data_IF_496322724939
#
_entry.id   IF_496322724939
#
_cell.length_a   1.000
_cell.length_b   1.000
_cell.length_c   1.000
_cell.angle_alpha   90.00
_cell.angle_beta   90.00
_cell.angle_gamma   90.00
#
_symmetry.space_group_name_H-M   'P 1'
#
loop_
_entity.id
_entity.type
_entity.pdbx_description
1 polymer ?
#
# COMPACT_ATOMS: atom_id res chain seq x y z
N UNK A 1 7.31 19.79 5.21
CA UNK A 1 6.89 18.70 4.94
C UNK A 1 8.07 18.07 4.21
N UNK A 2 8.10 17.33 5.09
CA UNK A 2 9.06 15.82 4.52
C UNK A 2 8.64 14.80 3.44
N UNK A 3 8.71 14.18 2.48
CA UNK A 3 8.41 12.84 1.88
C UNK A 3 9.74 12.18 1.88
N UNK A 4 9.34 10.94 1.93
CA UNK A 4 9.88 9.66 1.78
C UNK A 4 9.01 8.37 1.73
N UNK A 5 9.76 7.63 1.18
CA UNK A 5 9.14 6.09 0.52
C UNK A 5 10.35 5.25 1.54
N UNK A 6 9.44 4.74 2.50
CA UNK A 6 9.94 3.60 3.37
C UNK A 6 9.55 1.99 2.97
N UNK A 7 10.13 0.98 3.59
CA UNK A 7 9.55 -0.29 3.76
C UNK A 7 8.19 -0.12 4.89
N UNK A 8 7.45 -0.72 4.54
CA UNK A 8 6.16 -1.16 5.67
C UNK A 8 6.65 -1.48 7.11
N UNK A 9 5.77 -1.41 7.78
CA UNK A 9 5.90 -1.23 9.52
C UNK A 9 4.68 -1.58 9.68
N UNK A 10 4.23 -2.82 10.96
CA UNK A 10 3.12 -3.09 11.29
C UNK A 10 2.53 -2.14 12.31
N UNK A 11 3.53 -1.53 12.69
CA UNK A 11 3.35 -0.44 13.46
C UNK A 11 1.91 0.89 12.91
N UNK A 12 2.03 1.22 11.49
CA UNK A 12 1.32 2.07 10.52
C UNK A 12 0.38 1.41 10.38
N UNK A 13 -0.45 0.30 10.57
CA UNK A 13 -1.27 -0.31 10.34
C UNK A 13 -2.35 0.30 10.60
N UNK A 14 -2.52 1.25 12.37
CA UNK A 14 -3.73 2.01 12.92
C UNK A 14 -4.02 3.26 11.67
N UNK A 15 -2.81 4.21 11.29
CA UNK A 15 -2.72 5.40 10.80
C UNK A 15 -3.10 5.36 9.44
N UNK A 16 -2.63 4.36 8.59
CA UNK A 16 -3.41 3.88 7.28
C UNK A 16 -4.55 3.80 7.02
N UNK A 17 -5.16 3.08 7.98
CA UNK A 17 -6.92 2.47 8.18
C UNK A 17 -7.66 3.33 8.25
N UNK A 18 -7.22 4.85 8.58
CA UNK A 18 -8.01 6.09 8.98
C UNK A 18 -7.98 6.38 7.51
N UNK A 19 -7.25 6.22 6.56
CA UNK A 19 -7.16 7.16 5.05
C UNK A 19 -7.64 5.73 4.29
N UNK A 20 -7.38 4.43 4.28
CA UNK A 20 -7.51 3.89 3.50
C UNK A 20 -9.04 3.10 3.78
N UNK A 21 -9.81 3.67 5.00
CA UNK A 21 -11.22 3.54 4.83
C UNK A 21 -11.74 5.08 4.43
N UNK A 22 -11.81 4.84 3.56
CA UNK A 22 -12.37 6.83 2.76
C UNK A 22 -12.71 5.72 1.38
N UNK A 23 -13.88 5.90 0.99
CA UNK A 23 -14.68 5.28 -0.01
C UNK A 23 -14.31 5.61 -1.50
N UNK A 24 -13.83 7.26 -1.59
CA UNK A 24 -13.13 7.86 -2.18
C UNK A 24 -12.13 7.57 -3.02
N UNK A 25 -11.27 7.13 -1.99
CA UNK A 25 -10.19 6.45 -3.05
C UNK A 25 -10.01 4.68 -2.47
N UNK A 26 -10.90 3.89 -2.41
CA UNK A 26 -11.42 2.80 -3.05
C UNK A 26 -12.22 2.36 -3.86
N UNK A 27 -12.98 3.39 -4.93
CA UNK A 27 -13.26 3.60 -5.76
C UNK A 27 -12.57 3.53 -6.67
N UNK A 28 -11.36 3.94 -7.03
CA UNK A 28 -10.10 4.35 -7.56
C UNK A 28 -9.21 3.16 -7.84
N UNK A 29 -9.30 2.12 -6.67
CA UNK A 29 -8.25 1.08 -6.41
C UNK A 29 -9.04 -0.50 -7.22
N UNK A 30 -8.17 -1.64 -6.95
CA UNK A 30 -8.66 -3.02 -7.29
C UNK A 30 -10.07 -3.14 -6.16
N UNK A 31 -10.47 -4.33 -6.98
CA UNK A 31 -11.70 -4.88 -6.25
C UNK A 31 -11.17 -5.64 -4.95
N UNK A 32 -9.53 -5.92 -4.91
CA UNK A 32 -9.20 -6.46 -3.45
C UNK A 32 -8.81 -5.75 -2.68
N UNK A 33 -9.43 -4.26 -2.62
CA UNK A 33 -9.28 -2.84 -1.83
C UNK A 33 -10.55 -3.00 -1.22
N UNK A 34 -10.84 -3.68 0.20
CA UNK A 34 -12.38 -3.68 0.90
C UNK A 34 -12.88 -2.11 1.23
N UNK A 35 -13.99 -2.45 1.55
CA UNK A 35 -14.94 -1.40 1.95
C UNK A 35 -16.06 -2.14 2.92
N UNK A 36 -16.11 -1.01 4.30
CA UNK A 36 -15.72 -1.13 5.47
C UNK A 36 -13.80 -1.36 5.17
N UNK A 37 -13.06 -0.72 5.26
CA UNK A 37 -11.35 -0.79 5.37
C UNK A 37 -11.04 -0.86 6.79
N UNK A 38 -10.41 -2.07 7.35
CA UNK A 38 -10.31 -2.17 8.67
C UNK A 38 -8.80 -2.43 8.89
N UNK A 39 -8.21 -2.00 10.34
CA UNK A 39 -7.01 -2.23 10.83
C UNK A 39 -6.54 -3.73 10.90
N UNK A 40 -7.19 -4.72 10.56
CA UNK A 40 -6.98 -5.83 10.09
C UNK A 40 -6.48 -6.12 8.78
N UNK A 41 -7.38 -5.27 8.08
CA UNK A 41 -6.58 -5.33 6.40
C UNK A 41 -5.87 -4.76 6.27
N UNK A 42 -5.27 -3.83 6.71
CA UNK A 42 -4.49 -2.63 6.43
C UNK A 42 -2.74 -3.78 6.60
N UNK A 43 -3.21 -4.55 8.17
CA UNK A 43 -2.20 -5.43 9.00
C UNK A 43 -1.80 -6.68 7.80
N UNK A 44 -3.14 -7.15 7.41
CA UNK A 44 -2.85 -8.16 6.31
C UNK A 44 -1.80 -7.61 5.19
N UNK A 45 -2.53 -6.57 4.41
CA UNK A 45 -1.74 -5.78 3.32
C UNK A 45 -0.23 -5.43 4.21
N UNK A 46 0.02 -4.88 4.84
CA UNK A 46 1.54 -5.12 5.22
C UNK A 46 2.38 -5.79 5.24
N UNK A 47 1.54 -7.00 5.96
CA UNK A 47 2.27 -8.57 6.17
C UNK A 47 2.49 -8.84 4.72
N UNK A 48 1.50 -8.90 3.55
CA UNK A 48 1.36 -9.83 2.58
C UNK A 48 2.81 -8.81 2.14
N UNK A 49 2.89 -7.01 1.92
CA UNK A 49 4.29 -6.32 1.41
C UNK A 49 5.62 -6.94 1.76
N UNK A 50 5.50 -7.29 3.13
CA UNK A 50 6.58 -7.52 4.39
C UNK A 50 7.10 -9.12 3.37
N UNK A 51 6.43 -9.45 3.62
CA UNK A 51 6.60 -11.33 3.24
C UNK A 51 7.22 -11.61 1.72
N UNK A 52 6.63 -11.05 0.78
CA UNK A 52 7.18 -10.86 -1.13
C UNK A 52 8.18 -9.80 -1.12
N UNK A 53 8.81 -8.92 -0.85
CA UNK A 53 9.74 -7.72 -0.41
C UNK A 53 10.71 -8.24 -1.01
N UNK A 54 10.82 -7.41 -2.44
CA UNK A 54 12.17 -8.09 -2.87
C UNK A 54 12.21 -9.38 -3.73
N UNK A 55 11.00 -10.33 -3.91
CA UNK A 55 10.47 -11.27 -4.41
C UNK A 55 9.15 -11.21 -5.81
N UNK A 56 9.55 -10.51 -6.41
CA UNK A 56 8.75 -9.97 -7.27
C UNK A 56 7.08 -8.84 -6.97
N UNK A 57 7.58 -8.15 -5.95
CA UNK A 57 6.94 -7.12 -5.70
C UNK A 57 7.53 -5.96 -4.44
N UNK A 58 7.53 -4.50 -4.47
CA UNK A 58 7.95 -3.76 -3.85
C UNK A 58 7.39 -2.81 -3.63
N UNK A 59 7.02 -3.00 -2.77
CA UNK A 59 6.10 -1.77 -1.82
C UNK A 59 6.37 -0.80 -0.95
N UNK A 60 6.20 -0.11 -0.92
CA UNK A 60 6.79 1.11 0.26
C UNK A 60 5.16 1.86 0.87
N UNK A 61 5.39 2.65 1.89
CA UNK A 61 4.50 3.31 2.65
C UNK A 61 5.12 4.31 1.76
N UNK A 62 4.30 5.05 1.55
CA UNK A 62 4.10 6.57 1.46
C UNK A 62 4.35 7.49 3.01
N UNK A 63 5.87 8.12 3.48
CA UNK A 63 5.42 8.77 4.47
C UNK A 63 5.92 10.27 4.17
N UNK A 64 4.80 10.93 5.30
CA UNK A 64 4.77 12.46 5.58
C UNK A 64 4.61 12.75 6.53
N UNK A 65 5.87 13.59 6.75
CA UNK A 65 6.14 14.35 8.28
C UNK A 65 6.35 13.42 9.40
N UNK A 66 6.55 11.68 8.95
CA UNK A 66 6.95 10.38 9.74
C UNK A 66 5.77 9.62 9.81
N UNK A 67 4.42 9.71 9.17
CA UNK A 67 3.26 9.44 9.44
C UNK A 67 2.80 8.70 7.92
N UNK A 68 2.13 7.23 7.84
CA UNK A 68 1.72 6.80 6.73
C UNK A 68 0.94 7.99 6.02
N UNK A 69 0.89 8.05 4.80
CA UNK A 69 0.03 8.76 3.97
C UNK A 69 -0.64 8.14 2.80
N UNK A 70 -0.20 6.83 2.77
CA UNK A 70 -0.35 6.23 1.28
C UNK A 70 0.25 5.15 1.10
N UNK A 71 0.17 4.46 -0.22
CA UNK A 71 0.91 3.52 -0.71
C UNK A 71 1.93 3.50 -2.31
N UNK A 72 2.58 3.04 -2.50
CA UNK A 72 2.94 2.96 -3.81
C UNK A 72 3.84 1.33 -3.44
N UNK A 73 3.20 0.67 -5.28
CA UNK A 73 3.89 -0.59 -5.22
C UNK A 73 4.09 -1.07 -6.78
N UNK A 74 4.73 -1.61 -7.16
CA UNK A 74 5.59 -1.86 -7.76
C UNK A 74 5.58 -4.02 -8.09
N UNK A 75 4.52 -4.40 -8.52
CA UNK A 75 4.39 -5.46 -8.73
C UNK A 75 4.94 -6.17 -10.17
N UNK A 76 5.80 -6.94 -10.28
CA UNK A 76 6.53 -7.81 -11.40
C UNK A 76 5.52 -8.93 -11.86
N UNK A 77 5.13 -9.02 -13.20
CA UNK A 77 4.40 -10.06 -13.91
C UNK A 77 4.97 -11.12 -13.68
N UNK A 78 4.57 -12.20 -14.23
CA UNK A 78 4.87 -13.66 -14.20
C UNK A 78 5.00 -14.51 -15.58
N UNK A 79 5.70 -15.17 -16.06
CA UNK A 79 6.14 -16.05 -17.50
C UNK A 79 6.51 -15.27 -18.11
N UNK A 80 5.80 -14.68 -19.20
CA UNK A 80 5.86 -14.00 -20.56
C UNK A 80 5.97 -12.42 -19.91
N UNK A 81 5.22 -11.98 -18.51
CA UNK A 81 5.68 -10.96 -18.60
C UNK A 81 6.52 -10.25 -17.51
N UNK A 82 7.10 -11.65 -17.12
CA UNK A 82 8.33 -11.57 -16.13
C UNK A 82 9.50 -10.32 -16.05
N UNK A 83 9.34 -9.63 -17.64
CA UNK A 83 10.04 -8.05 -17.76
C UNK A 83 9.39 -6.87 -17.75
N UNK A 84 7.68 -6.96 -17.28
CA UNK A 84 6.89 -5.84 -17.08
C UNK A 84 6.41 -6.10 -15.54
N UNK A 85 5.86 -5.09 -15.03
CA UNK A 85 5.68 -4.84 -13.98
C UNK A 85 4.42 -3.49 -13.98
N UNK A 86 3.41 -3.45 -13.18
CA UNK A 86 2.63 -3.13 -12.80
C UNK A 86 3.03 -1.98 -11.34
N UNK A 87 2.71 -0.59 -11.87
CA UNK A 87 3.00 0.78 -10.85
C UNK A 87 1.61 0.48 -10.25
N UNK A 88 1.36 0.25 -8.97
CA UNK A 88 0.02 0.93 -8.60
C UNK A 88 0.53 1.56 -7.32
N UNK A 89 -0.65 2.92 -6.81
CA UNK A 89 -0.16 4.02 -6.09
C UNK A 89 -1.58 4.59 -5.34
N UNK A 90 -1.63 5.24 -4.17
CA UNK A 90 -2.72 5.92 -3.93
C UNK A 90 -2.54 6.58 -2.65
N UNK A 91 -2.83 7.66 -2.12
CA UNK A 91 -3.04 9.19 -1.67
C UNK A 91 -4.08 8.75 -0.45
N UNK A 92 -3.96 9.39 0.63
CA UNK A 92 -4.87 9.27 1.74
C UNK A 92 -5.23 10.84 1.39
N UNK A 93 -6.54 11.11 1.77
CA UNK A 93 -7.94 12.47 1.47
C UNK A 93 -7.83 12.76 2.95
N UNK A 94 -7.18 13.89 3.53
CA UNK A 94 -7.50 14.35 4.98
C UNK A 94 -8.86 14.63 5.41
#
# INVERSE_FOLDING_TARGET
MKMQLAKWREEFAGEIAVYANNKKIGDNLRDGFPFPYTEKDALEYIRGCTEKEEKGQFCRAIILDGLPAGSIGIFAGTNIYKKSAELGYWLGEP
#
